data_IF_962870472086
#
_entry.id   IF_962870472086
#
_cell.length_a   1.000
_cell.length_b   1.000
_cell.length_c   1.000
_cell.angle_alpha   90.00
_cell.angle_beta   90.00
_cell.angle_gamma   90.00
#
_symmetry.space_group_name_H-M   'P 1'
#
loop_
_entity.id
_entity.type
_entity.pdbx_description
1 polymer ?
#
# COMPACT_ATOMS: atom_id res chain seq x y z
N UNK A 1 -2.77 -9.08 -0.72
CA UNK A 1 -2.91 -9.52 -2.34
C UNK A 1 -3.59 -10.30 -2.73
N UNK A 2 -3.69 -11.65 -2.28
CA UNK A 2 -4.59 -12.62 -3.14
C UNK A 2 -5.87 -12.44 -3.63
N UNK A 3 -6.89 -11.57 -2.60
CA UNK A 3 -8.27 -11.36 -3.03
C UNK A 3 -8.82 -10.11 -4.17
N UNK A 4 -7.54 -9.11 -4.10
CA UNK A 4 -8.01 -8.35 -4.82
C UNK A 4 -7.56 -8.61 -6.56
N UNK A 5 -6.35 -9.41 -6.26
CA UNK A 5 -6.40 -10.33 -7.89
C UNK A 5 -7.21 -11.08 -7.79
N UNK A 6 -7.99 -12.01 -7.34
CA UNK A 6 -9.07 -13.00 -7.34
C UNK A 6 -10.22 -12.18 -7.98
N UNK A 7 -10.42 -11.23 -7.37
CA UNK A 7 -11.60 -10.25 -7.91
C UNK A 7 -11.36 -9.49 -9.23
N UNK A 8 -10.14 -9.15 -9.26
CA UNK A 8 -9.82 -8.43 -10.67
C UNK A 8 -10.01 -10.05 -12.32
N UNK A 9 -9.58 -10.87 -11.94
CA UNK A 9 -9.66 -12.43 -12.74
C UNK A 9 -10.95 -12.58 -12.15
N UNK A 10 -12.17 -12.54 -11.72
CA UNK A 10 -13.02 -12.64 -11.72
C UNK A 10 -14.26 -11.57 -12.79
N UNK A 11 -14.02 -10.48 -12.56
CA UNK A 11 -14.47 -9.63 -13.21
C UNK A 11 -14.20 -9.39 -14.51
N UNK A 12 -13.07 -10.68 -14.92
CA UNK A 12 -12.10 -10.44 -16.42
C UNK A 12 -13.33 -11.73 -17.08
N UNK A 13 -13.50 -12.44 -16.51
CA UNK A 13 -14.55 -13.63 -17.04
C UNK A 13 -15.87 -13.12 -17.07
N UNK A 14 -16.22 -12.58 -16.40
CA UNK A 14 -17.84 -11.66 -16.27
C UNK A 14 -17.90 -10.90 -18.13
N UNK A 15 -16.95 -10.09 -18.33
CA UNK A 15 -16.99 -9.41 -19.35
C UNK A 15 -16.47 -10.88 -20.52
N UNK A 16 -15.58 -11.31 -20.50
CA UNK A 16 -15.36 -12.57 -21.70
C UNK A 16 -16.84 -13.29 -21.89
N UNK A 17 -17.42 -13.11 -20.96
CA UNK A 17 -19.12 -13.73 -21.30
C UNK A 17 -19.97 -12.89 -21.74
N UNK A 18 -19.75 -12.10 -20.85
CA UNK A 18 -20.36 -10.94 -21.67
C UNK A 18 -20.87 -10.69 -23.07
N UNK A 19 -18.76 -10.57 -23.96
CA UNK A 19 -18.96 -10.41 -25.09
C UNK A 19 -18.83 -11.59 -25.64
N UNK A 20 -19.11 -13.24 -25.57
CA UNK A 20 -19.31 -14.46 -25.82
C UNK A 20 -21.22 -14.32 -26.14
N UNK A 21 -22.13 -13.67 -25.35
CA UNK A 21 -23.57 -13.61 -25.55
C UNK A 21 -23.92 -12.73 -26.63
N UNK A 22 -23.05 -11.28 -26.33
CA UNK A 22 -23.03 -10.52 -27.41
C UNK A 22 -22.95 -11.14 -29.07
N UNK A 23 -22.04 -11.52 -28.88
CA UNK A 23 -21.36 -12.21 -30.16
C UNK A 23 -22.45 -13.46 -30.69
N UNK A 24 -22.87 -14.14 -29.93
CA UNK A 24 -23.90 -15.20 -29.83
C UNK A 24 -25.75 -14.40 -30.58
N UNK A 25 -25.73 -13.61 -30.12
CA UNK A 25 -27.22 -12.90 -30.30
C UNK A 25 -26.78 -12.03 -31.60
N UNK A 26 -25.68 -11.75 -32.20
CA UNK A 26 -25.47 -11.04 -33.46
C UNK A 26 -25.58 -12.46 -34.68
N UNK A 27 -25.12 -13.72 -34.10
CA UNK A 27 -25.47 -14.66 -34.75
C UNK A 27 -26.86 -14.90 -34.93
N UNK A 28 -27.17 -14.89 -33.67
CA UNK A 28 -29.15 -15.19 -34.15
C UNK A 28 -29.69 -14.31 -34.66
N UNK A 29 -29.60 -13.11 -34.86
CA UNK A 29 -29.78 -11.90 -35.54
C UNK A 29 -29.74 -12.41 -36.71
N UNK A 30 -28.20 -12.85 -37.30
CA UNK A 30 -28.28 -13.35 -38.59
C UNK A 30 -28.89 -14.77 -39.03
N UNK A 31 -29.04 -15.48 -38.03
CA UNK A 31 -29.79 -16.39 -38.27
C UNK A 31 -31.09 -16.69 -38.30
N UNK A 32 -31.78 -15.65 -37.92
CA UNK A 32 -33.62 -15.51 -38.17
C UNK A 32 -33.83 -14.84 -39.32
N UNK A 33 -33.03 -13.44 -39.58
CA UNK A 33 -33.29 -12.68 -40.85
C UNK A 33 -32.62 -13.28 -41.93
N UNK A 34 -32.12 -13.60 -42.01
CA UNK A 34 -31.72 -14.60 -43.18
C UNK A 34 -31.87 -16.03 -43.23
N UNK A 35 -33.05 -16.37 -42.63
CA UNK A 35 -33.39 -17.92 -42.43
C UNK A 35 -33.55 -18.33 -43.64
N UNK A 36 -34.14 -18.18 -45.09
CA UNK A 36 -33.96 -18.50 -45.97
C UNK A 36 -33.03 -19.10 -46.92
N UNK A 37 -32.07 -18.32 -46.66
CA UNK A 37 -30.35 -18.49 -47.08
C UNK A 37 -30.05 -19.77 -46.53
N UNK A 38 -30.17 -19.58 -45.19
CA UNK A 38 -29.84 -21.45 -44.40
C UNK A 38 -30.51 -22.32 -44.60
N UNK A 39 -31.83 -22.01 -44.78
CA UNK A 39 -32.59 -23.52 -45.50
C UNK A 39 -32.05 -24.27 -47.12
N UNK A 40 -31.57 -23.24 -47.49
CA UNK A 40 -30.82 -23.16 -48.81
C UNK A 40 -29.23 -24.22 -49.00
N UNK A 41 -28.71 -23.26 -47.78
CA UNK A 41 -27.45 -24.48 -47.62
C UNK A 41 -27.86 -25.72 -47.10
N UNK A 42 -29.22 -26.12 -46.57
CA UNK A 42 -29.24 -27.44 -45.97
C UNK A 42 -29.12 -27.33 -44.69
N UNK A 43 -28.42 -26.08 -44.33
CA UNK A 43 -28.44 -26.10 -42.51
C UNK A 43 -29.65 -25.94 -41.67
N UNK A 44 -30.50 -27.23 -41.49
CA UNK A 44 -31.45 -26.92 -40.59
C UNK A 44 -31.31 -27.51 -39.30
N UNK A 45 -31.10 -27.46 -38.64
CA UNK A 45 -31.13 -27.26 -36.77
C UNK A 45 -32.43 -26.96 -36.15
N UNK A 46 -33.23 -27.84 -36.42
CA UNK A 46 -34.72 -27.77 -35.55
C UNK A 46 -34.51 -27.51 -34.58
N UNK A 47 -33.69 -28.17 -33.39
CA UNK A 47 -33.65 -27.81 -32.09
C UNK A 47 -33.30 -26.32 -31.89
N UNK A 48 -32.78 -25.29 -32.82
CA UNK A 48 -32.19 -23.94 -32.45
C UNK A 48 -33.69 -23.16 -33.04
N UNK A 49 -34.25 -23.51 -34.03
CA UNK A 49 -35.20 -23.02 -34.29
C UNK A 49 -36.55 -23.33 -33.39
N UNK A 50 -36.95 -24.36 -32.67
CA UNK A 50 -37.48 -24.14 -31.59
C UNK A 50 -37.24 -23.78 -30.08
N UNK A 51 -35.44 -23.16 -29.77
CA UNK A 51 -35.47 -22.46 -28.98
C UNK A 51 -35.65 -21.14 -29.04
N UNK A 52 -34.99 -20.50 -30.42
CA UNK A 52 -35.32 -18.87 -30.86
C UNK A 52 -37.07 -18.84 -30.61
N UNK A 53 -37.82 -19.57 -31.73
CA UNK A 53 -39.07 -19.28 -31.00
C UNK A 53 -40.04 -18.80 -30.33
N UNK A 54 -39.32 -19.83 -28.88
CA UNK A 54 -39.79 -19.80 -27.58
C UNK A 54 -38.88 -18.98 -27.04
N UNK A 55 -37.89 -18.36 -27.29
CA UNK A 55 -37.23 -17.15 -26.74
C UNK A 55 -37.77 -15.84 -27.59
N UNK A 56 -38.23 -15.73 -28.52
CA UNK A 56 -39.32 -14.47 -29.30
C UNK A 56 -40.29 -14.58 -28.22
N UNK A 57 -41.08 -15.56 -28.85
CA UNK A 57 -42.49 -15.78 -27.88
C UNK A 57 -42.83 -14.70 -26.16
N UNK A 58 -41.47 -15.37 -25.78
CA UNK A 58 -41.32 -14.83 -24.47
C UNK A 58 -40.63 -13.46 -23.95
N UNK A 59 -39.52 -12.95 -24.81
CA UNK A 59 -38.75 -11.67 -25.09
C UNK A 59 -39.08 -10.68 -25.88
N UNK A 60 -39.45 -10.94 -27.25
CA UNK A 60 -40.14 -10.59 -27.80
C UNK A 60 -38.80 -9.66 -28.96
N UNK A 61 -37.68 -10.55 -28.88
CA UNK A 61 -36.20 -9.67 -29.07
C UNK A 61 -36.31 -9.87 -30.85
N UNK A 62 -36.90 -10.73 -31.42
CA UNK A 62 -36.78 -10.93 -32.95
C UNK A 62 -37.51 -10.19 -33.51
N UNK A 63 -39.03 -9.42 -33.06
CA UNK A 63 -39.95 -8.56 -33.30
C UNK A 63 -39.44 -7.19 -34.48
N UNK A 64 -38.70 -6.67 -34.10
CA UNK A 64 -37.81 -6.10 -34.79
C UNK A 64 -36.32 -6.43 -35.29
N UNK A 65 -35.56 -6.16 -36.15
CA UNK A 65 -34.23 -6.06 -36.32
C UNK A 65 -33.59 -5.22 -35.38
N UNK A 66 -33.66 -4.05 -35.00
CA UNK A 66 -33.27 -3.39 -34.09
C UNK A 66 -32.99 -4.08 -32.48
N UNK A 67 -34.06 -4.71 -32.38
CA UNK A 67 -33.63 -5.21 -30.48
C UNK A 67 -32.81 -6.13 -30.19
N UNK A 68 -32.66 -7.01 -31.13
CA UNK A 68 -31.82 -8.01 -31.10
C UNK A 68 -30.00 -7.63 -31.39
N UNK A 69 -30.67 -6.16 -32.32
CA UNK A 69 -29.06 -5.51 -32.47
C UNK A 69 -28.80 -4.45 -31.19
N UNK A 70 -29.80 -3.79 -30.53
CA UNK A 70 -29.45 -3.06 -29.28
C UNK A 70 -29.20 -3.77 -28.09
N UNK A 71 -29.34 -5.12 -27.91
CA UNK A 71 -29.30 -5.70 -26.74
C UNK A 71 -27.95 -6.98 -26.95
N UNK A 72 -27.47 -6.80 -28.54
CA UNK A 72 -26.30 -7.09 -28.31
C UNK A 72 -24.76 -6.01 -28.24
N UNK A 73 -25.37 -4.73 -28.41
CA UNK A 73 -24.45 -3.40 -28.72
C UNK A 73 -24.65 -3.38 -27.00
N UNK A 74 -25.45 -3.54 -26.42
CA UNK A 74 -25.68 -3.31 -24.89
C UNK A 74 -24.84 -4.18 -24.11
N UNK A 75 -24.86 -5.49 -24.46
CA UNK A 75 -23.78 -6.83 -24.07
C UNK A 75 -22.22 -5.93 -24.15
N UNK A 76 -22.14 -5.65 -25.41
CA UNK A 76 -20.62 -5.38 -25.94
C UNK A 76 -20.43 -3.88 -24.90
N UNK A 77 -20.82 -2.70 -24.81
CA UNK A 77 -21.04 -1.77 -24.18
C UNK A 77 -20.39 -2.26 -23.25
N UNK A 78 -21.02 -2.95 -21.56
CA UNK A 78 -20.76 -3.71 -21.14
C UNK A 78 -19.45 -4.66 -20.41
N UNK A 79 -19.16 -5.31 -21.67
CA UNK A 79 -17.91 -5.91 -21.86
C UNK A 79 -17.08 -5.12 -22.02
N UNK A 80 -16.89 -4.03 -22.78
CA UNK A 80 -15.74 -3.03 -23.08
C UNK A 80 -15.43 -2.44 -22.14
N UNK A 81 -16.11 -1.67 -20.90
CA UNK A 81 -15.70 -1.06 -19.41
C UNK A 81 -14.65 -1.58 -18.59
N UNK A 82 -14.94 -2.91 -18.81
CA UNK A 82 -14.01 -3.48 -17.36
C UNK A 82 -12.93 -4.14 -18.08
N UNK A 83 -12.80 -3.87 -19.73
CA UNK A 83 -11.53 -4.79 -20.06
C UNK A 83 -9.94 -3.84 -19.96
N UNK A 84 -9.19 -4.74 -19.15
CA UNK A 84 -7.60 -3.93 -18.96
C UNK A 84 -7.04 -3.81 -20.51
N UNK A 85 -7.15 -2.40 -21.07
CA UNK A 85 -6.31 -2.39 -22.13
C UNK A 85 -4.61 -2.79 -22.23
N UNK A 86 -4.26 -3.43 -23.39
CA UNK A 86 -2.62 -3.14 -23.69
C UNK A 86 -2.14 -2.15 -23.64
N UNK A 87 -1.23 -2.13 -23.21
CA UNK A 87 -0.53 -0.55 -23.40
C UNK A 87 0.40 -0.52 -24.60
N UNK A 88 0.37 0.08 -25.86
CA UNK A 88 0.74 0.11 -27.03
C UNK A 88 1.06 1.21 -27.95
N UNK A 89 -0.92 1.17 -28.22
CA UNK A 89 -0.88 2.32 -29.43
C UNK A 89 -1.47 4.09 -28.37
N UNK A 90 -0.86 5.27 -29.22
CA UNK A 90 -1.68 6.30 -29.29
C UNK A 90 -2.78 6.62 -29.82
N UNK A 91 -4.22 6.01 -29.24
CA UNK A 91 -5.24 6.27 -30.11
C UNK A 91 -5.77 7.62 -29.69
N UNK A 92 -6.08 8.27 -30.89
CA UNK A 92 -6.40 9.54 -30.92
C UNK A 92 -8.07 9.91 -30.78
N UNK A 93 -8.80 10.14 -30.17
CA UNK A 93 -10.74 10.89 -30.00
C UNK A 93 -10.81 11.02 -31.74
N UNK A 94 -10.02 11.22 -32.67
CA UNK A 94 -10.73 11.43 -34.30
C UNK A 94 -11.17 9.48 -34.44
N UNK A 95 -10.17 8.94 -34.19
CA UNK A 95 -10.04 7.45 -34.41
C UNK A 95 -10.83 6.37 -33.41
N UNK A 96 -11.31 6.92 -32.52
CA UNK A 96 -12.66 6.20 -31.59
C UNK A 96 -13.99 6.55 -32.02
N UNK A 97 -14.11 7.98 -32.97
CA UNK A 97 -15.36 8.61 -33.61
C UNK A 97 -15.83 7.56 -34.41
N UNK A 98 -14.58 7.45 -35.44
CA UNK A 98 -14.67 7.63 -36.82
C UNK A 98 -14.74 5.91 -36.78
N UNK A 99 -14.29 4.61 -35.78
CA UNK A 99 -14.40 3.69 -35.60
C UNK A 99 -16.36 3.27 -35.16
N UNK A 100 -16.62 4.07 -33.90
CA UNK A 100 -17.84 4.24 -33.43
C UNK A 100 -18.89 4.51 -34.68
N UNK A 101 -18.61 5.80 -35.27
CA UNK A 101 -19.99 5.80 -36.28
C UNK A 101 -19.70 5.03 -37.72
N UNK A 102 -18.53 4.36 -38.18
CA UNK A 102 -18.60 3.58 -38.88
C UNK A 102 -19.38 1.92 -38.85
N UNK A 103 -19.01 1.84 -37.15
CA UNK A 103 -19.72 0.67 -36.78
C UNK A 103 -21.52 0.58 -36.75
N UNK A 104 -21.41 2.07 -35.97
CA UNK A 104 -23.20 2.30 -35.91
C UNK A 104 -23.66 2.43 -36.80
N UNK A 105 -22.98 2.50 -38.51
CA UNK A 105 -24.18 2.91 -39.97
C UNK A 105 -23.73 1.20 -40.26
N UNK A 106 -23.08 0.56 -40.03
CA UNK A 106 -22.79 -0.90 -40.88
C UNK A 106 -23.62 -1.69 -40.38
N UNK A 107 -23.78 -1.45 -39.37
CA UNK A 107 -24.51 -2.49 -38.12
C UNK A 107 -25.79 -2.05 -37.61
N UNK A 108 -26.24 -1.02 -37.61
CA UNK A 108 -28.18 -0.38 -37.77
C UNK A 108 -28.85 -0.13 -39.03
N UNK A 109 -27.85 0.51 -40.08
CA UNK A 109 -28.12 1.30 -41.05
C UNK A 109 -28.42 0.04 -42.25
N UNK A 110 -27.91 -1.39 -41.99
CA UNK A 110 -28.00 -2.57 -43.48
C UNK A 110 -29.38 -2.99 -43.72
N UNK A 111 -30.55 -2.56 -42.31
CA UNK A 111 -32.15 -3.40 -42.73
C UNK A 111 -32.00 -2.89 -44.41
N UNK A 112 -32.10 -2.21 -45.04
CA UNK A 112 -31.97 -2.00 -46.82
C UNK A 112 -31.61 -2.91 -47.57
N UNK A 113 -30.54 -3.87 -47.27
CA UNK A 113 -29.89 -5.01 -48.57
C UNK A 113 -30.70 -5.86 -47.95
N UNK A 114 -31.33 -6.04 -46.58
CA UNK A 114 -32.60 -7.05 -46.96
C UNK A 114 -33.93 -7.26 -47.98
N UNK A 115 -33.81 -6.09 -48.10
CA UNK A 115 -35.06 -5.71 -49.53
C UNK A 115 -34.68 -5.96 -51.21
N UNK A 116 -32.91 -5.87 -51.01
CA UNK A 116 -32.47 -5.94 -52.60
C UNK A 116 -32.68 -7.33 -53.91
N UNK A 117 -33.11 -6.51 -54.66
CA UNK A 117 -34.01 -7.70 -55.81
C UNK A 117 -32.45 -8.49 -56.17
N UNK A 118 -31.63 -9.31 -55.13
CA UNK A 118 -30.55 -10.09 -55.81
C UNK A 118 -30.94 -11.31 -55.45
N UNK A 119 -30.30 -12.54 -55.75
CA UNK A 119 -30.16 -13.66 -55.07
C UNK A 119 -30.18 -13.70 -53.50
N UNK A 120 -30.54 -13.99 -52.85
CA UNK A 120 -30.94 -14.92 -51.46
C UNK A 120 -29.46 -15.00 -50.69
N UNK A 121 -28.52 -15.95 -51.56
CA UNK A 121 -27.50 -16.03 -50.87
C UNK A 121 -26.45 -14.97 -51.23
N UNK A 122 -26.54 -14.21 -52.34
CA UNK A 122 -25.62 -12.96 -52.39
C UNK A 122 -26.08 -11.29 -51.13
N UNK A 123 -27.32 -11.49 -50.77
CA UNK A 123 -28.40 -10.95 -49.84
C UNK A 123 -27.91 -10.99 -48.50
N UNK A 124 -27.99 -12.33 -47.86
CA UNK A 124 -27.26 -12.75 -46.88
C UNK A 124 -25.83 -12.96 -46.65
N UNK A 125 -24.89 -12.64 -47.81
CA UNK A 125 -23.21 -12.72 -47.51
C UNK A 125 -23.07 -11.24 -47.65
N UNK A 126 -23.79 -10.22 -47.99
CA UNK A 126 -23.79 -8.74 -47.94
C UNK A 126 -24.02 -8.50 -46.22
N UNK A 127 -25.29 -8.99 -46.18
CA UNK A 127 -25.72 -8.74 -44.61
C UNK A 127 -24.83 -9.10 -43.83
N UNK A 128 -24.19 -10.57 -43.90
CA UNK A 128 -23.57 -10.89 -42.90
C UNK A 128 -21.76 -10.02 -42.75
N UNK A 129 -21.70 -9.20 -43.79
CA UNK A 129 -20.04 -8.71 -44.58
C UNK A 129 -20.46 -7.57 -42.96
N UNK A 130 -21.81 -6.48 -43.18
CA UNK A 130 -21.98 -5.62 -42.91
C UNK A 130 -22.15 -5.25 -41.13
N UNK A 131 -22.84 -6.53 -40.95
CA UNK A 131 -23.06 -6.69 -39.55
C UNK A 131 -21.62 -6.84 -38.71
N UNK A 132 -20.96 -7.84 -39.37
CA UNK A 132 -19.58 -8.22 -38.88
C UNK A 132 -18.60 -7.17 -38.69
N UNK A 133 -18.68 -6.82 -40.04
CA UNK A 133 -17.77 -5.28 -40.04
C UNK A 133 -17.75 -4.05 -38.99
N UNK A 134 -19.14 -3.88 -38.78
CA UNK A 134 -19.77 -3.36 -38.29
C UNK A 134 -19.83 -3.52 -36.81
N UNK A 135 -19.91 -5.08 -36.30
CA UNK A 135 -19.68 -5.38 -34.72
C UNK A 135 -18.04 -5.23 -34.31
N UNK A 136 -17.28 -5.57 -35.19
CA UNK A 136 -15.98 -5.27 -35.23
C UNK A 136 -15.60 -3.89 -34.81
N UNK A 137 -15.82 -3.47 -35.65
CA UNK A 137 -15.81 -1.63 -35.37
C UNK A 137 -16.30 -0.82 -34.30
N UNK A 138 -17.71 -1.63 -33.96
CA UNK A 138 -18.09 -0.87 -32.43
C UNK A 138 -17.21 -1.53 -31.20
N UNK A 139 -16.78 -3.09 -31.44
CA UNK A 139 -15.93 -3.91 -30.53
C UNK A 139 -14.78 -2.63 -30.31
N UNK A 140 -13.94 -2.26 -31.05
CA UNK A 140 -12.64 -1.67 -31.66
C UNK A 140 -12.86 -0.16 -30.71
N UNK A 141 -13.72 0.62 -31.08
CA UNK A 141 -13.90 1.81 -30.66
C UNK A 141 -14.62 1.64 -29.07
N UNK A 142 -15.26 0.61 -28.80
CA UNK A 142 -15.77 0.84 -27.45
C UNK A 142 -14.19 0.01 -26.51
N UNK A 143 -13.35 -0.91 -26.88
CA UNK A 143 -12.15 -1.08 -26.35
C UNK A 143 -11.01 0.28 -26.32
N UNK A 144 -11.09 0.99 -27.33
CA UNK A 144 -10.52 2.41 -27.22
C UNK A 144 -11.23 3.54 -26.28
N UNK A 145 -12.32 3.57 -26.12
CA UNK A 145 -12.55 4.44 -25.71
C UNK A 145 -12.90 4.09 -23.77
N UNK A 146 -13.05 2.86 -23.75
CA UNK A 146 -12.58 2.41 -22.06
C UNK A 146 -11.37 2.27 -21.97
N UNK A 147 -10.14 2.00 -22.68
CA UNK A 147 -8.97 2.86 -22.20
C UNK A 147 -8.37 4.11 -21.35
N UNK A 148 -9.33 5.19 -22.41
CA UNK A 148 -8.98 6.59 -22.95
C UNK A 148 -9.93 7.10 -21.14
N UNK A 149 -10.89 6.89 -20.79
CA UNK A 149 -11.89 7.27 -19.34
C UNK A 149 -11.16 6.34 -18.38
N UNK A 150 -10.50 4.89 -18.51
CA UNK A 150 -9.64 4.69 -17.71
C UNK A 150 -8.31 5.37 -16.96
N UNK A 151 -7.84 6.20 -18.01
CA UNK A 151 -6.74 7.02 -17.94
C UNK A 151 -7.06 8.32 -17.37
N UNK A 152 -8.44 8.70 -17.31
CA UNK A 152 -8.85 9.95 -16.60
C UNK A 152 -9.07 10.18 -15.39
N UNK A 153 -9.37 8.22 -15.24
CA UNK A 153 -9.90 7.93 -13.63
C UNK A 153 -9.07 8.10 -12.52
N UNK A 154 -7.56 7.55 -13.07
CA UNK A 154 -6.53 7.31 -12.46
C UNK A 154 -5.34 8.45 -12.44
N UNK A 155 -6.07 9.76 -11.92
CA UNK A 155 -4.98 10.98 -11.20
C UNK A 155 -4.15 10.56 -10.01
N UNK A 156 -4.55 9.52 -9.12
CA UNK A 156 -3.77 9.05 -8.31
C UNK A 156 -3.01 7.71 -8.51
N UNK A 157 -2.42 7.87 -9.00
CA UNK A 157 -1.51 5.92 -8.97
C UNK A 157 -0.81 5.68 -7.93
N UNK A 158 -0.88 6.81 -7.02
CA UNK A 158 -0.25 6.09 -5.73
C UNK A 158 -0.89 6.43 -4.61
N UNK A 159 -2.49 6.68 -4.39
CA UNK A 159 -2.95 6.61 -3.32
C UNK A 159 -2.83 7.77 -2.65
N UNK A 160 -2.01 8.99 -2.90
CA UNK A 160 -1.34 9.93 -2.23
C UNK A 160 -2.49 10.59 -1.55
N UNK A 161 -3.89 11.04 -1.86
CA UNK A 161 -4.59 11.30 -1.04
C UNK A 161 -5.78 10.58 -0.84
N UNK A 162 -5.77 9.07 -0.74
CA UNK A 162 -6.67 8.63 0.27
C UNK A 162 -6.04 8.25 1.16
N UNK A 163 -4.39 8.05 1.27
CA UNK A 163 -3.36 7.61 2.09
C UNK A 163 -3.31 8.70 2.91
N UNK A 164 -3.59 10.27 2.63
CA UNK A 164 -3.51 11.22 3.28
C UNK A 164 -4.43 11.67 4.11
N UNK A 165 -4.13 11.86 5.68
CA UNK A 165 -5.04 12.81 6.57
C UNK A 165 -4.18 13.64 7.65
N UNK A 166 -5.52 14.49 8.18
CA UNK A 166 -4.81 15.45 8.67
C UNK A 166 -4.03 15.58 9.95
N UNK A 167 -2.72 15.97 9.99
CA UNK A 167 -2.18 15.90 10.78
C UNK A 167 -1.76 17.31 11.92
N UNK A 168 -1.97 17.00 13.04
CA UNK A 168 -1.51 17.97 14.37
C UNK A 168 -0.24 19.67 13.45
N UNK A 169 -1.12 20.70 13.18
CA UNK A 169 -0.99 21.87 12.79
C UNK A 169 -0.31 22.64 13.83
N UNK A 170 -0.77 22.73 14.86
CA UNK A 170 0.14 23.13 16.78
C UNK A 170 1.19 22.95 17.03
N UNK A 171 2.10 23.56 17.11
CA UNK A 171 3.23 23.45 17.98
C UNK A 171 2.69 23.54 19.38
N UNK A 172 2.66 22.32 20.34
CA UNK A 172 2.34 22.29 21.88
C UNK A 172 3.63 22.28 22.33
N UNK A 173 3.74 23.03 23.20
CA UNK A 173 5.21 23.12 24.08
C UNK A 173 4.88 23.27 25.44
N UNK A 174 5.27 22.49 26.34
CA UNK A 174 5.70 22.02 27.57
C UNK A 174 6.49 22.27 28.01
N UNK A 175 6.84 22.00 29.73
CA UNK A 175 8.17 21.78 30.52
C UNK A 175 8.84 20.75 29.96
N UNK A 176 8.17 19.28 29.72
CA UNK A 176 8.64 18.06 29.57
C UNK A 176 8.56 17.51 27.85
N UNK A 177 7.46 18.24 26.62
CA UNK A 177 7.01 18.18 25.60
C UNK A 177 8.47 18.18 24.84
N UNK A 178 8.39 17.04 23.78
CA UNK A 178 9.66 17.47 22.44
C UNK A 178 8.74 17.44 21.26
N UNK A 179 9.31 18.47 20.12
CA UNK A 179 8.67 19.22 19.17
C UNK A 179 9.07 18.45 18.08
N UNK A 180 8.58 18.19 16.76
CA UNK A 180 9.43 17.97 15.56
C UNK A 180 8.60 18.17 14.38
N UNK A 181 9.60 19.41 13.91
CA UNK A 181 8.74 20.11 12.56
C UNK A 181 8.38 18.97 11.50
N UNK A 182 7.12 18.79 10.72
CA UNK A 182 7.13 17.81 9.57
C UNK A 182 6.22 18.15 8.31
N UNK A 183 5.93 17.84 7.40
CA UNK A 183 5.55 18.07 6.15
C UNK A 183 4.53 17.10 5.97
N UNK A 184 3.30 16.87 5.49
CA UNK A 184 2.34 15.97 5.52
C UNK A 184 1.12 16.47 4.34
N UNK A 185 1.23 16.06 3.43
CA UNK A 185 -0.13 16.15 2.26
C UNK A 185 -1.39 16.13 3.12
N UNK A 186 -2.42 16.79 2.22
CA UNK A 186 -3.11 16.91 2.79
C UNK A 186 -4.38 17.74 1.80
N UNK A 187 -5.69 17.31 1.34
CA UNK A 187 -6.55 17.95 -0.15
C UNK A 187 -5.57 19.02 -0.71
N UNK A 188 -4.78 17.88 -1.68
CA UNK A 188 -3.85 18.13 -2.99
C UNK A 188 -2.96 19.33 -2.30
N UNK A 189 -2.54 19.51 -1.25
CA UNK A 189 -1.26 20.50 -0.96
C UNK A 189 -0.59 20.17 0.32
N UNK A 190 0.34 20.45 0.13
CA UNK A 190 1.48 19.99 1.20
C UNK A 190 1.25 21.31 1.83
N UNK A 191 0.98 20.58 3.56
CA UNK A 191 1.05 21.36 4.68
C UNK A 191 2.31 21.31 5.70
N UNK A 192 2.62 22.28 6.17
CA UNK A 192 3.20 21.72 7.78
C UNK A 192 2.44 21.54 8.76
N UNK A 193 3.11 20.68 9.26
CA UNK A 193 2.69 20.43 11.08
C UNK A 193 3.52 20.36 12.01
N UNK A 194 3.32 19.35 13.06
CA UNK A 194 4.43 18.77 13.93
C UNK A 194 3.84 17.49 15.02
N UNK A 195 5.01 17.10 15.05
CA UNK A 195 4.75 15.79 15.99
C UNK A 195 5.16 15.98 17.35
N UNK A 196 3.85 16.18 18.19
CA UNK A 196 4.18 16.93 19.54
C UNK A 196 4.00 15.99 20.49
N UNK A 197 5.53 15.34 21.01
CA UNK A 197 5.68 14.45 21.59
C UNK A 197 5.07 14.98 23.30
N UNK A 198 4.37 14.97 23.81
CA UNK A 198 3.59 15.68 25.03
C UNK A 198 4.33 15.29 26.03
N UNK A 199 4.12 14.25 26.30
CA UNK A 199 4.90 13.23 27.49
C UNK A 199 5.72 12.21 27.03
N UNK A 200 7.10 12.73 27.32
CA UNK A 200 8.11 11.32 26.85
C UNK A 200 8.42 10.24 27.98
N UNK A 201 7.80 10.92 29.05
CA UNK A 201 7.78 9.62 30.70
C UNK A 201 7.37 8.61 29.91
N UNK A 202 6.43 7.98 29.17
CA UNK A 202 5.65 7.23 28.89
C UNK A 202 6.33 6.03 28.04
N UNK A 203 7.76 6.17 27.46
CA UNK A 203 8.81 5.68 26.73
C UNK A 203 8.50 6.33 25.57
N UNK A 204 9.49 6.48 24.80
CA UNK A 204 9.59 7.29 23.11
C UNK A 204 10.32 6.18 22.43
N UNK A 205 10.15 5.36 21.32
CA UNK A 205 10.75 4.67 20.83
C UNK A 205 10.29 4.89 19.55
N UNK A 206 11.91 5.26 18.69
CA UNK A 206 11.88 5.47 17.18
C UNK A 206 12.42 3.85 16.05
N UNK A 207 11.96 3.44 15.55
CA UNK A 207 11.99 2.19 14.44
C UNK A 207 12.94 3.04 13.59
N UNK A 208 13.56 2.40 12.74
CA UNK A 208 14.00 2.42 11.13
C UNK A 208 15.34 1.48 10.89
N UNK A 209 15.32 1.31 9.33
CA UNK A 209 16.79 0.39 9.14
C UNK A 209 17.79 1.45 9.09
N UNK A 210 19.02 0.54 9.05
CA UNK A 210 20.51 1.90 9.07
C UNK A 210 20.42 2.77 8.12
N UNK A 211 20.80 4.45 8.29
CA UNK A 211 20.42 4.94 7.22
C UNK A 211 19.46 5.57 7.21
N UNK A 212 18.05 5.20 7.75
CA UNK A 212 17.37 6.29 7.51
C UNK A 212 16.81 7.63 8.30
N UNK A 213 17.74 7.88 8.59
CA UNK A 213 17.71 9.71 9.37
C UNK A 213 17.38 9.33 10.87
N UNK A 214 17.22 8.24 11.31
CA UNK A 214 16.36 8.46 13.19
C UNK A 214 17.27 9.34 13.84
N UNK A 215 18.77 9.63 14.07
CA UNK A 215 19.08 10.31 14.39
C UNK A 215 19.22 11.68 14.26
N UNK A 216 19.47 12.18 13.09
CA UNK A 216 19.01 13.83 12.76
C UNK A 216 17.68 13.96 12.84
N UNK A 217 16.74 13.18 11.99
CA UNK A 217 15.59 13.71 12.57
C UNK A 217 14.79 13.72 13.94
N UNK A 218 15.19 12.91 14.71
CA UNK A 218 14.80 12.30 15.81
C UNK A 218 15.56 12.97 16.82
N UNK A 219 16.64 11.44 17.26
CA UNK A 219 17.15 11.51 18.43
C UNK A 219 18.23 12.81 19.03
N UNK A 220 18.30 13.69 17.47
CA UNK A 220 19.16 14.94 18.19
C UNK A 220 18.46 15.87 18.78
N UNK A 221 17.06 16.31 17.78
CA UNK A 221 16.15 17.08 18.37
C UNK A 221 15.49 16.59 20.39
N UNK A 222 15.26 15.34 20.02
CA UNK A 222 15.91 14.98 21.90
C UNK A 222 16.26 15.65 23.10
N UNK A 223 17.47 15.65 22.33
CA UNK A 223 19.15 15.65 22.75
C UNK A 223 19.08 17.07 22.83
N UNK A 224 18.42 17.93 22.00
CA UNK A 224 18.60 19.37 22.18
C UNK A 224 17.80 19.79 23.20
N UNK A 225 16.42 19.28 22.35
CA UNK A 225 15.50 20.29 23.30
C UNK A 225 15.28 19.50 24.60
N UNK A 226 16.02 18.72 25.27
CA UNK A 226 15.83 18.05 26.85
C UNK A 226 16.83 18.88 27.17
N UNK A 227 18.20 19.17 26.95
CA UNK A 227 18.99 20.05 27.41
C UNK A 227 18.45 21.33 28.01
N UNK A 228 17.86 21.94 26.65
CA UNK A 228 17.14 23.28 26.80
C UNK A 228 16.08 23.25 27.84
N UNK A 229 15.65 22.05 28.63
CA UNK A 229 14.54 22.05 29.70
C UNK A 229 15.17 21.57 30.94
N UNK A 230 16.68 21.62 30.62
CA UNK A 230 17.38 21.48 31.82
C UNK A 230 17.36 19.84 32.50
N UNK A 231 17.15 18.59 31.38
CA UNK A 231 17.16 17.53 32.10
C UNK A 231 18.42 17.21 31.88
N UNK A 232 18.92 15.99 32.74
CA UNK A 232 19.64 15.15 32.59
C UNK A 232 19.50 14.02 31.69
N UNK A 233 20.52 13.43 30.74
CA UNK A 233 20.30 12.33 29.97
C UNK A 233 21.71 11.81 30.48
N UNK A 234 21.39 9.96 29.63
CA UNK A 234 22.18 9.29 29.75
C UNK A 234 22.03 9.02 27.48
N UNK A 235 23.49 8.79 27.35
CA UNK A 235 23.11 8.86 25.93
C UNK A 235 24.34 7.83 25.92
N UNK A 236 23.88 6.58 24.97
CA UNK A 236 24.35 5.29 24.13
C UNK A 236 24.87 6.00 22.87
N UNK A 237 26.05 6.02 23.03
CA UNK A 237 26.86 6.40 21.91
C UNK A 237 27.28 5.31 20.94
N UNK A 238 26.48 4.48 20.25
CA UNK A 238 27.42 3.13 19.84
C UNK A 238 28.41 3.83 18.59
N UNK A 239 28.23 4.87 17.66
CA UNK A 239 29.18 5.41 17.23
C UNK A 239 29.79 6.45 17.91
N UNK A 240 30.51 6.31 18.83
CA UNK A 240 31.08 7.38 19.64
C UNK A 240 32.07 7.92 18.83
N UNK A 241 32.11 9.35 18.49
CA UNK A 241 31.92 10.22 19.41
C UNK A 241 30.70 11.31 19.13
N UNK A 242 30.19 10.85 17.89
CA UNK A 242 28.66 10.83 17.02
C UNK A 242 27.77 11.85 17.91
N UNK A 243 26.82 11.13 19.09
CA UNK A 243 26.16 11.70 20.00
C UNK A 243 26.51 12.46 21.02
N UNK A 244 27.36 11.98 21.30
CA UNK A 244 28.43 12.45 22.35
C UNK A 244 28.86 14.05 22.24
N UNK A 245 28.75 14.04 20.90
CA UNK A 245 29.64 15.67 20.66
C UNK A 245 28.21 16.73 20.59
N UNK A 246 27.24 15.93 19.41
CA UNK A 246 26.33 16.80 19.61
C UNK A 246 25.44 17.12 21.25
N UNK A 247 25.20 16.45 22.34
CA UNK A 247 25.17 16.72 23.35
C UNK A 247 25.68 17.69 24.10
N UNK A 248 27.31 17.17 24.23
CA UNK A 248 28.35 17.79 24.58
C UNK A 248 28.11 19.19 24.20
N UNK A 249 28.63 19.29 22.57
CA UNK A 249 28.55 21.27 22.45
C UNK A 249 26.74 21.85 22.80
N UNK A 250 25.97 20.99 22.40
CA UNK A 250 24.91 21.66 22.92
C UNK A 250 24.55 21.94 24.31
N UNK A 251 24.91 21.12 25.11
CA UNK A 251 25.09 21.68 26.92
C UNK A 251 26.06 22.88 27.10
N UNK A 252 27.42 23.03 26.96
CA UNK A 252 28.18 24.02 26.67
C UNK A 252 27.53 25.47 25.88
N UNK A 253 26.23 25.68 25.29
CA UNK A 253 25.85 26.46 24.60
C UNK A 253 23.94 27.15 25.36
N UNK A 254 23.93 25.69 26.22
CA UNK A 254 22.78 26.20 26.62
C UNK A 254 22.73 26.07 28.70
N UNK A 255 23.56 26.53 28.91
CA UNK A 255 23.97 26.29 30.19
C UNK A 255 22.78 27.00 31.52
N UNK A 256 21.94 27.22 31.15
CA UNK A 256 20.73 28.52 31.52
C UNK A 256 19.15 27.75 32.05
N UNK A 257 19.60 26.43 30.96
CA UNK A 257 17.96 25.49 31.93
C UNK A 257 18.21 24.62 33.09
N UNK A 258 20.15 24.93 33.52
CA UNK A 258 19.61 23.80 34.68
C UNK A 258 20.11 24.98 36.28
N UNK A 259 19.30 24.85 36.83
CA UNK A 259 19.38 25.19 38.43
C UNK A 259 20.91 25.17 38.77
N UNK A 260 21.73 23.87 38.58
CA UNK A 260 22.88 23.15 39.25
C UNK A 260 23.76 22.90 37.63
N UNK A 261 24.43 23.58 37.30
CA UNK A 261 24.90 23.29 35.99
C UNK A 261 25.60 21.77 35.91
N UNK A 262 25.17 20.96 35.16
CA UNK A 262 25.53 19.49 34.97
C UNK A 262 26.83 19.18 34.61
N UNK A 263 27.81 18.07 35.27
CA UNK A 263 28.68 17.54 34.61
C UNK A 263 28.53 16.73 33.44
N UNK A 264 29.78 16.85 32.79
CA UNK A 264 29.66 15.86 31.44
C UNK A 264 30.87 14.42 31.98
N UNK A 265 29.99 12.93 31.71
CA UNK A 265 31.25 12.28 31.97
C UNK A 265 30.81 11.34 30.83
N UNK A 266 31.78 10.75 30.55
CA UNK A 266 31.58 9.66 29.28
C UNK A 266 32.74 8.37 29.75
N UNK A 267 31.94 7.22 29.74
CA UNK A 267 32.43 6.20 29.76
C UNK A 267 32.73 5.40 28.67
N UNK A 268 34.06 5.35 28.11
CA UNK A 268 34.37 4.69 27.00
C UNK A 268 35.23 3.82 27.09
N UNK A 269 34.92 2.28 27.01
CA UNK A 269 35.72 1.09 27.01
C UNK A 269 36.68 0.44 25.38
N UNK A 270 36.67 1.27 24.86
CA UNK A 270 37.30 1.34 23.37
C UNK A 270 38.75 2.50 23.76
N UNK A 271 38.46 3.50 24.11
CA UNK A 271 40.11 4.48 24.78
C UNK A 271 39.50 4.53 26.34
N UNK A 272 40.32 3.57 27.12
CA UNK A 272 40.16 3.96 28.59
C UNK A 272 41.04 4.82 29.13
N UNK A 273 41.73 5.56 27.63
CA UNK A 273 42.53 7.05 28.47
C UNK A 273 41.65 8.09 28.83
N UNK A 274 40.94 7.94 27.91
CA UNK A 274 39.63 9.34 27.80
C UNK A 274 38.37 8.98 27.84
N UNK A 275 38.27 7.79 28.71
CA UNK A 275 37.21 7.12 29.47
C UNK A 275 37.61 7.88 31.33
N UNK A 276 36.45 8.65 31.80
CA UNK A 276 35.92 8.60 33.02
C UNK A 276 36.03 7.10 33.97
N UNK A 277 36.19 6.87 35.05
CA UNK A 277 36.28 5.72 36.18
C UNK A 277 34.56 5.43 36.46
N UNK A 278 34.44 4.26 36.63
CA UNK A 278 32.86 4.16 37.31
C UNK A 278 33.30 3.00 38.09
N UNK A 279 33.26 2.23 39.45
CA UNK A 279 32.96 1.15 39.60
C UNK A 279 31.49 0.86 39.77
N UNK A 280 30.97 -0.41 39.22
CA UNK A 280 29.29 -0.73 39.44
C UNK A 280 29.18 -0.91 40.99
N UNK A 281 30.53 -1.72 41.17
CA UNK A 281 30.30 -2.44 42.51
C UNK A 281 30.88 -0.91 44.01
N UNK A 282 30.52 -0.32 43.83
CA UNK A 282 31.14 0.94 44.62
C UNK A 282 30.63 0.52 46.43
N UNK A 283 31.16 0.74 47.51
CA UNK A 283 30.74 0.65 48.29
C UNK A 283 29.36 1.12 48.90
N UNK A 284 29.66 2.84 48.28
CA UNK A 284 28.47 4.08 48.50
C UNK A 284 26.93 3.98 47.96
N UNK A 285 27.36 2.57 46.49
CA UNK A 285 25.94 2.07 46.29
C UNK A 285 25.25 0.88 46.77
N UNK A 286 25.83 0.79 47.64
CA UNK A 286 25.32 -0.56 48.13
C UNK A 286 24.74 -0.36 49.50
N UNK A 287 23.41 0.09 49.80
CA UNK A 287 22.53 0.20 50.94
C UNK A 287 22.76 -1.33 51.87
N UNK A 288 22.28 -2.48 51.16
CA UNK A 288 21.98 -3.80 51.60
C UNK A 288 22.47 -4.96 50.43
N UNK A 289 21.91 -5.86 51.12
CA UNK A 289 22.54 -7.42 50.44
C UNK A 289 22.14 -7.59 49.25
N UNK A 290 20.83 -6.69 48.86
CA UNK A 290 19.79 -7.08 47.86
C UNK A 290 20.83 -6.60 46.59
N UNK A 291 21.61 -5.23 46.59
CA UNK A 291 22.09 -4.27 45.88
C UNK A 291 23.38 -4.62 45.09
N UNK A 292 24.28 -5.52 46.49
CA UNK A 292 25.03 -6.84 45.80
C UNK A 292 24.94 -8.04 44.88
N UNK A 293 23.60 -8.45 45.19
CA UNK A 293 22.57 -9.42 44.20
C UNK A 293 22.32 -9.00 43.27
N UNK A 294 21.84 -7.97 42.87
CA UNK A 294 21.70 -7.21 41.29
C UNK A 294 22.36 -7.15 41.08
N UNK A 295 23.72 -6.49 41.18
CA UNK A 295 25.06 -6.05 40.94
C UNK A 295 25.50 -7.21 40.35
N UNK A 296 25.82 -8.51 41.44
CA UNK A 296 26.41 -9.80 40.44
C UNK A 296 25.40 -10.82 39.29
N UNK A 297 23.87 -10.48 39.78
CA UNK A 297 23.07 -10.95 38.69
C UNK A 297 23.23 -10.81 37.15
N UNK A 298 22.81 -9.16 37.36
CA UNK A 298 23.32 -8.12 36.12
C UNK A 298 24.83 -8.89 35.48
N UNK A 299 25.63 -8.57 36.26
CA UNK A 299 27.00 -8.95 35.74
C UNK A 299 27.71 -10.32 35.19
N UNK A 300 26.84 -11.25 36.20
CA UNK A 300 26.85 -12.65 35.80
C UNK A 300 26.15 -13.40 34.46
N UNK A 301 25.05 -12.60 34.12
CA UNK A 301 23.83 -12.55 33.20
C UNK A 301 24.58 -12.47 32.10
N UNK A 302 24.94 -10.92 32.15
CA UNK A 302 25.52 -10.45 30.53
C UNK A 302 26.96 -11.18 30.45
N UNK A 303 27.54 -11.67 31.20
CA UNK A 303 28.69 -12.75 31.23
C UNK A 303 28.28 -13.60 30.29
N UNK A 304 27.24 -14.50 30.44
CA UNK A 304 26.95 -16.01 29.38
C UNK A 304 25.59 -15.63 29.63
N UNK A 305 25.01 -15.05 28.66
CA UNK A 305 23.84 -14.60 27.93
C UNK A 305 22.63 -16.27 27.48
N UNK A 306 23.20 -17.13 27.78
CA UNK A 306 22.51 -19.03 27.68
C UNK A 306 21.96 -18.72 28.87
N UNK A 307 22.76 -18.32 30.28
CA UNK A 307 21.67 -17.97 31.24
C UNK A 307 20.62 -17.56 31.63
N UNK A 308 20.25 -16.40 31.06
CA UNK A 308 19.14 -15.69 31.03
C UNK A 308 17.68 -16.86 30.65
N UNK A 309 18.12 -17.76 30.01
CA UNK A 309 16.83 -18.56 29.70
C UNK A 309 16.40 -19.89 30.80
N UNK A 310 17.42 -20.08 31.67
CA UNK A 310 17.89 -21.16 32.76
C UNK A 310 17.71 -20.22 34.12
N UNK A 311 17.10 -19.17 34.01
CA UNK A 311 16.42 -18.40 35.25
C UNK A 311 15.99 -19.44 36.43
N UNK A 312 16.25 -19.74 37.86
CA UNK A 312 16.22 -20.62 38.48
C UNK A 312 16.99 -22.04 38.38
N UNK A 313 17.62 -22.19 37.78
CA UNK A 313 18.68 -23.20 37.40
C UNK A 313 19.65 -23.47 38.74
N UNK A 314 20.26 -24.51 39.71
CA UNK A 314 20.78 -23.82 40.57
C UNK A 314 22.18 -24.12 40.05
N UNK A 315 22.72 -24.27 38.68
CA UNK A 315 23.54 -24.36 38.20
C UNK A 315 24.48 -22.45 37.46
N UNK A 316 23.03 -21.78 37.75
CA UNK A 316 23.24 -20.67 37.46
C UNK A 316 23.10 -19.39 38.77
N UNK A 317 22.09 -20.09 39.56
CA UNK A 317 22.23 -19.31 41.10
C UNK A 317 23.37 -19.59 41.60
N UNK A 318 23.97 -20.78 41.99
CA UNK A 318 24.84 -20.77 42.66
C UNK A 318 26.12 -19.53 42.69
N UNK A 319 26.63 -19.64 41.16
CA UNK A 319 27.50 -18.68 40.50
C UNK A 319 27.76 -17.18 41.54
N UNK A 320 25.85 -16.69 41.10
CA UNK A 320 25.67 -15.71 41.15
C UNK A 320 25.44 -15.16 42.76
N UNK A 321 25.05 -15.85 43.71
CA UNK A 321 24.79 -16.15 45.18
C UNK A 321 26.74 -15.85 45.62
N UNK A 322 27.03 -16.85 44.93
CA UNK A 322 28.57 -17.07 45.49
C UNK A 322 29.38 -14.99 45.22
N UNK A 323 29.11 -15.11 44.24
CA UNK A 323 29.66 -13.71 43.80
C UNK A 323 28.93 -12.37 44.45
N UNK A 324 27.71 -12.32 44.45
CA UNK A 324 26.95 -11.14 45.65
C UNK A 324 27.56 -11.56 46.89
N UNK A 325 27.80 -12.71 47.46
CA UNK A 325 28.25 -12.70 48.85
C UNK A 325 29.88 -12.25 48.99
N UNK A 326 30.68 -12.28 47.99
CA UNK A 326 31.85 -11.90 47.37
C UNK A 326 31.86 -10.03 47.63
N UNK A 327 30.99 -9.56 46.30
CA UNK A 327 30.58 -8.19 46.56
C UNK A 327 30.42 -7.13 47.97
N UNK A 328 29.57 -8.42 48.65
CA UNK A 328 29.15 -7.83 49.83
C UNK A 328 30.39 -8.18 51.36
N UNK A 329 31.25 -9.08 51.18
CA UNK A 329 32.22 -9.64 51.43
C UNK A 329 33.35 -8.46 51.95
N UNK A 330 33.56 -7.77 50.62
CA UNK A 330 34.39 -6.87 49.78
C UNK A 330 33.84 -5.36 50.65
N UNK A 331 32.31 -4.98 50.48
CA UNK A 331 32.15 -4.01 51.22
C UNK A 331 32.57 -3.79 53.04
N UNK A 332 32.24 -4.71 53.06
CA UNK A 332 32.08 -4.48 54.87
C UNK A 332 33.65 -4.86 54.94
N UNK A 333 34.43 -5.41 54.65
CA UNK A 333 36.06 -5.77 54.95
C UNK A 333 36.91 -4.26 55.33
N UNK A 334 37.35 -4.43 55.89
CA UNK A 334 38.19 -2.94 56.00
C UNK A 334 37.74 -1.47 55.40
N UNK A 335 36.69 -1.42 55.77
CA UNK A 335 35.12 -0.21 55.14
C UNK A 335 35.16 -0.08 53.66
N UNK A 336 35.33 -1.29 52.82
CA UNK A 336 35.42 -1.27 51.92
C UNK A 336 37.00 -0.79 50.92
#
# INVERSE_FOLDING_TARGET
MSQQEDDLRALAKIMDFLRAVSIILVVMNVYWFCYEAIRLWGVNIGVVDKILLNFDRTAGLFHSILYTKLFAVLLLALSCLGTKGVKGEKITWGRIWTALAAGFVLFFLNWWILALPLPVEAVTGLYILTIGTGYVCLLMGGLWMSRLLKHNLMEDVFNNENESFMQETRLIESEYSVNLPTRFYYKKRWNNGWINVVNPFRASIVLGTPGSGKSYAVVNNFIKQQIEKGFSMYVYDFKFSDLSTIAYNHLLNHPEGYKVKPKFYVINFDDPRRSHRCNPIHPDFMEDITDAYESAYTIMLNLNKTWVQKQGDFFVESPIILFASIIWYLKIYQNG
#
